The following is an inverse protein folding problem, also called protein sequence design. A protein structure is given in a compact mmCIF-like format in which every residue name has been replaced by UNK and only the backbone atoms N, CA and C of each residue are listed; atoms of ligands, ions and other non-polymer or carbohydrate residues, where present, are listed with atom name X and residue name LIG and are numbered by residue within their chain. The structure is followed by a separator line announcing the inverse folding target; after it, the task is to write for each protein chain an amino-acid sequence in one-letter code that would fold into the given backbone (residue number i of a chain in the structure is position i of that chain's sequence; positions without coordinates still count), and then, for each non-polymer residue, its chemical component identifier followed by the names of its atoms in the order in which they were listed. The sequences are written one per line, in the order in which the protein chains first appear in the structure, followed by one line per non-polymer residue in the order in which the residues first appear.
data_IF_085057311446
#
_entry.id   IF_085057311446
#
_cell.length_a   1.000
_cell.length_b   1.000
_cell.length_c   1.000
_cell.angle_alpha   90.00
_cell.angle_beta   90.00
_cell.angle_gamma   90.00
#
_symmetry.space_group_name_H-M   'P 1'
#
loop_
_entity.id
_entity.type
_entity.pdbx_description
1 polymer ?
#
# COMPACT_ATOMS: atom_id res chain seq x y z
N UNK A 1 5.28 -92.37 -105.91
CA UNK A 1 5.43 -93.56 -106.32
C UNK A 1 6.90 -93.40 -105.44
N UNK A 2 7.23 -93.72 -104.32
CA UNK A 2 7.53 -95.08 -103.90
C UNK A 2 8.01 -95.17 -102.14
N UNK A 3 7.22 -96.36 -101.90
CA UNK A 3 6.96 -96.73 -100.56
C UNK A 3 8.62 -97.49 -100.01
N UNK A 4 9.30 -97.15 -99.10
CA UNK A 4 10.13 -97.88 -98.27
C UNK A 4 9.90 -99.03 -97.28
N UNK A 5 9.92 -99.93 -97.50
CA UNK A 5 9.85 -101.41 -96.53
C UNK A 5 11.12 -101.98 -95.72
N UNK A 6 10.96 -101.61 -94.07
CA UNK A 6 11.59 -101.56 -93.41
C UNK A 6 12.24 -102.43 -92.57
N UNK A 7 11.92 -104.10 -93.12
CA UNK A 7 12.59 -104.99 -92.96
C UNK A 7 13.61 -105.62 -93.32
N UNK A 8 15.00 -104.57 -93.67
CA UNK A 8 16.63 -105.06 -93.90
C UNK A 8 17.14 -104.91 -92.47
N UNK A 9 18.15 -105.79 -92.40
CA UNK A 9 18.77 -106.13 -90.92
C UNK A 9 19.81 -104.92 -90.72
N UNK A 10 20.27 -104.00 -91.66
CA UNK A 10 21.16 -102.90 -91.53
C UNK A 10 20.70 -101.80 -91.03
N UNK A 11 19.62 -101.58 -91.00
CA UNK A 11 18.58 -100.27 -90.41
C UNK A 11 19.17 -100.73 -89.14
N UNK A 12 19.27 -101.43 -88.07
CA UNK A 12 18.45 -101.76 -86.67
C UNK A 12 20.57 -101.39 -86.47
N UNK A 13 21.37 -101.94 -86.95
CA UNK A 13 22.91 -101.86 -86.11
C UNK A 13 23.67 -100.20 -86.58
N UNK A 14 23.00 -99.49 -87.75
CA UNK A 14 22.96 -97.66 -87.51
C UNK A 14 22.39 -96.88 -86.22
N UNK A 15 21.00 -97.51 -85.85
CA UNK A 15 19.81 -96.72 -84.76
C UNK A 15 20.71 -97.10 -83.45
N UNK A 16 21.43 -98.34 -83.08
CA UNK A 16 22.49 -99.02 -82.14
C UNK A 16 23.55 -97.76 -81.64
N UNK A 17 24.08 -97.45 -82.72
CA UNK A 17 25.55 -96.15 -82.69
C UNK A 17 25.16 -94.79 -82.29
N UNK A 18 24.04 -94.51 -83.42
CA UNK A 18 23.44 -92.92 -82.86
C UNK A 18 22.74 -92.73 -81.45
N UNK A 19 22.50 -93.77 -80.74
CA UNK A 19 21.51 -93.77 -79.26
C UNK A 19 22.86 -93.38 -78.31
N UNK A 20 24.41 -93.74 -78.68
CA UNK A 20 25.35 -93.84 -77.69
C UNK A 20 25.86 -92.59 -78.15
N UNK A 21 25.85 -92.03 -79.10
CA UNK A 21 26.59 -90.14 -79.15
C UNK A 21 26.07 -89.61 -78.66
N UNK A 22 24.53 -89.84 -79.14
CA UNK A 22 23.61 -88.70 -77.89
C UNK A 22 23.66 -88.58 -76.60
N UNK A 23 24.44 -89.76 -75.85
CA UNK A 23 23.97 -89.71 -74.42
C UNK A 23 25.42 -89.38 -73.89
N UNK A 24 26.15 -89.09 -74.96
CA UNK A 24 27.98 -88.70 -74.08
C UNK A 24 27.39 -86.99 -74.55
N UNK A 25 26.69 -86.79 -75.43
CA UNK A 25 26.40 -85.12 -75.62
C UNK A 25 25.74 -84.74 -74.50
N UNK A 26 24.97 -85.27 -74.12
CA UNK A 26 23.93 -85.02 -72.49
C UNK A 26 24.64 -84.93 -71.51
N UNK A 27 25.31 -85.62 -71.18
CA UNK A 27 26.30 -85.54 -70.00
C UNK A 27 27.59 -84.17 -70.07
N UNK A 28 28.24 -83.89 -71.12
CA UNK A 28 29.16 -82.67 -70.94
C UNK A 28 28.11 -81.23 -71.32
N UNK A 29 27.06 -81.32 -71.70
CA UNK A 29 26.09 -80.01 -71.60
C UNK A 29 25.49 -79.75 -70.11
N UNK A 30 25.20 -80.72 -69.57
CA UNK A 30 24.64 -81.00 -68.05
C UNK A 30 25.91 -80.42 -66.89
N UNK A 31 27.27 -80.63 -67.40
CA UNK A 31 28.57 -80.13 -66.68
C UNK A 31 28.56 -78.43 -66.98
N UNK A 32 28.50 -78.49 -68.35
CA UNK A 32 28.48 -76.76 -68.04
C UNK A 32 27.60 -76.00 -68.07
N UNK A 33 26.01 -76.52 -67.50
CA UNK A 33 24.68 -75.35 -67.15
C UNK A 33 25.56 -75.61 -65.40
N UNK A 34 26.16 -76.74 -64.83
CA UNK A 34 26.19 -76.53 -63.54
C UNK A 34 27.13 -75.17 -62.97
N UNK A 35 28.25 -74.81 -63.63
CA UNK A 35 28.93 -73.54 -63.71
C UNK A 35 28.52 -72.23 -63.70
N UNK A 36 27.95 -72.38 -65.00
CA UNK A 36 26.96 -71.06 -65.20
C UNK A 36 26.27 -70.54 -63.60
N UNK A 37 25.69 -71.08 -63.43
CA UNK A 37 24.69 -71.53 -61.67
C UNK A 37 25.47 -70.70 -60.69
N UNK A 38 27.09 -70.83 -60.26
CA UNK A 38 27.68 -70.38 -59.33
C UNK A 38 28.22 -69.01 -59.46
N UNK A 39 27.91 -68.57 -60.88
CA UNK A 39 28.29 -67.53 -61.29
C UNK A 39 27.60 -65.99 -60.30
N UNK A 40 26.08 -66.61 -60.86
CA UNK A 40 25.20 -65.24 -60.05
C UNK A 40 25.78 -65.21 -58.64
N UNK A 41 25.61 -65.82 -57.53
CA UNK A 41 25.75 -65.09 -55.93
C UNK A 41 27.28 -64.37 -55.75
N UNK A 42 28.56 -63.96 -56.38
CA UNK A 42 29.29 -63.33 -56.43
C UNK A 42 29.18 -61.98 -56.62
N UNK A 43 28.48 -62.35 -58.16
CA UNK A 43 28.41 -60.38 -58.73
C UNK A 43 27.32 -59.33 -57.43
N UNK A 44 26.71 -60.45 -56.15
CA UNK A 44 25.48 -59.44 -55.73
C UNK A 44 26.37 -59.19 -54.39
N UNK A 45 27.40 -60.00 -54.08
CA UNK A 45 27.96 -59.38 -53.18
C UNK A 45 29.37 -58.48 -53.49
N UNK A 46 29.77 -57.98 -54.61
CA UNK A 46 30.88 -56.95 -54.98
C UNK A 46 29.79 -55.78 -55.08
N UNK A 47 28.54 -55.68 -55.71
CA UNK A 47 27.56 -54.63 -55.60
C UNK A 47 27.31 -53.77 -54.59
N UNK A 48 26.85 -55.15 -53.13
CA UNK A 48 26.37 -55.21 -51.74
C UNK A 48 27.68 -54.15 -50.97
N UNK A 49 29.14 -54.63 -51.41
CA UNK A 49 30.51 -54.19 -50.64
C UNK A 49 30.32 -53.15 -51.25
N UNK A 50 30.21 -52.36 -52.85
CA UNK A 50 30.46 -51.03 -53.23
C UNK A 50 29.46 -50.36 -52.35
N UNK A 51 28.02 -50.58 -52.74
CA UNK A 51 27.29 -49.21 -51.63
C UNK A 51 27.72 -49.44 -50.41
N UNK A 52 28.15 -49.87 -49.68
CA UNK A 52 28.07 -49.58 -48.21
C UNK A 52 29.75 -48.78 -48.08
N UNK A 53 30.63 -48.90 -48.74
CA UNK A 53 31.78 -48.19 -48.52
C UNK A 53 31.10 -46.95 -49.23
N UNK A 54 30.35 -46.84 -50.14
CA UNK A 54 29.68 -45.54 -50.33
C UNK A 54 29.03 -44.63 -49.29
N UNK A 55 28.26 -45.30 -49.51
CA UNK A 55 27.27 -45.09 -47.90
C UNK A 55 28.52 -44.63 -46.73
N UNK A 56 29.26 -45.42 -46.34
CA UNK A 56 30.24 -44.55 -45.28
C UNK A 56 31.29 -43.27 -45.72
N UNK A 57 30.98 -43.52 -46.99
CA UNK A 57 31.92 -41.78 -47.37
C UNK A 57 30.89 -40.87 -47.18
N UNK A 58 29.35 -40.85 -47.40
CA UNK A 58 28.73 -40.09 -47.33
C UNK A 58 28.46 -39.50 -45.83
N UNK A 59 28.43 -41.00 -45.22
CA UNK A 59 28.26 -40.53 -43.65
C UNK A 59 29.40 -39.77 -42.91
N UNK A 60 30.52 -40.43 -43.35
CA UNK A 60 31.79 -39.16 -42.72
C UNK A 60 31.71 -38.09 -43.57
N UNK A 61 31.27 -37.08 -44.76
CA UNK A 61 31.15 -36.34 -45.10
C UNK A 61 30.23 -35.34 -44.25
N UNK A 62 29.15 -35.57 -43.83
CA UNK A 62 28.00 -35.40 -42.81
C UNK A 62 28.52 -34.62 -41.67
N UNK A 63 29.47 -36.11 -40.95
CA UNK A 63 29.85 -35.74 -39.78
C UNK A 63 31.15 -34.63 -39.75
N UNK A 64 31.69 -34.27 -40.72
CA UNK A 64 32.26 -33.01 -41.20
C UNK A 64 31.61 -31.59 -41.02
N UNK A 65 30.74 -32.11 -41.91
CA UNK A 65 29.52 -30.86 -42.16
C UNK A 65 29.06 -30.15 -40.50
N UNK A 66 28.61 -31.51 -40.19
CA UNK A 66 28.14 -31.30 -38.50
C UNK A 66 28.96 -31.04 -37.44
N UNK A 67 30.44 -31.36 -37.84
CA UNK A 67 30.98 -30.83 -36.62
C UNK A 67 31.71 -29.17 -36.69
N UNK A 68 31.42 -29.42 -38.40
CA UNK A 68 32.07 -27.62 -38.50
C UNK A 68 30.80 -26.62 -38.25
N UNK A 69 29.72 -26.87 -37.92
CA UNK A 69 28.39 -26.71 -37.57
C UNK A 69 28.34 -26.41 -36.35
N UNK A 70 28.67 -27.03 -35.47
CA UNK A 70 28.48 -27.46 -34.02
C UNK A 70 29.39 -26.25 -33.57
N UNK A 71 31.11 -26.41 -34.28
CA UNK A 71 32.03 -25.63 -34.22
C UNK A 71 31.82 -24.24 -34.05
N UNK A 72 31.02 -23.74 -35.18
CA UNK A 72 30.75 -22.36 -35.73
C UNK A 72 29.29 -22.02 -35.14
N UNK A 73 28.23 -22.74 -34.37
CA UNK A 73 27.61 -22.30 -33.81
C UNK A 73 27.96 -22.29 -32.41
N UNK A 74 28.74 -22.95 -31.58
CA UNK A 74 29.89 -22.86 -30.32
C UNK A 74 30.37 -21.06 -29.94
N UNK A 75 31.39 -21.54 -30.94
CA UNK A 75 32.10 -20.05 -31.28
C UNK A 75 31.11 -18.63 -31.11
N UNK A 76 29.84 -18.59 -32.14
CA UNK A 76 29.31 -18.18 -32.11
C UNK A 76 28.50 -17.29 -30.46
N UNK A 77 28.27 -18.61 -29.96
CA UNK A 77 27.35 -18.40 -28.41
C UNK A 77 28.36 -17.78 -27.78
N UNK A 78 29.92 -18.50 -27.59
CA UNK A 78 31.07 -17.87 -26.76
C UNK A 78 30.81 -16.43 -27.08
N UNK A 79 31.33 -16.04 -28.40
CA UNK A 79 31.38 -14.52 -28.72
C UNK A 79 29.92 -13.70 -28.40
N UNK A 80 28.98 -14.32 -28.43
CA UNK A 80 27.70 -13.47 -27.86
C UNK A 80 27.75 -13.62 -26.31
N UNK A 81 27.97 -14.46 -25.44
CA UNK A 81 28.30 -14.41 -23.94
C UNK A 81 29.15 -13.48 -23.66
N UNK A 82 30.49 -13.57 -24.02
CA UNK A 82 31.57 -12.26 -23.99
C UNK A 82 30.83 -10.85 -24.17
N UNK A 83 30.37 -10.39 -24.88
CA UNK A 83 29.57 -9.39 -25.45
C UNK A 83 28.21 -9.31 -24.26
N UNK A 84 27.46 -10.17 -23.93
CA UNK A 84 26.86 -10.23 -22.85
C UNK A 84 27.19 -9.99 -21.70
N UNK A 85 28.33 -10.54 -21.58
CA UNK A 85 29.65 -10.17 -19.98
C UNK A 85 30.22 -8.20 -20.00
N UNK A 86 30.46 -8.50 -21.07
CA UNK A 86 31.01 -6.50 -21.13
C UNK A 86 29.73 -5.78 -21.13
N UNK A 87 28.52 -6.10 -21.62
CA UNK A 87 27.30 -5.56 -21.50
C UNK A 87 27.24 -5.33 -19.65
N UNK A 88 26.74 -6.30 -19.31
CA UNK A 88 26.42 -6.81 -17.66
C UNK A 88 27.84 -5.95 -17.00
N UNK A 89 29.06 -6.14 -17.23
CA UNK A 89 29.79 -5.43 -16.61
C UNK A 89 30.05 -3.63 -16.65
N UNK A 90 29.36 -3.25 -18.04
CA UNK A 90 29.79 -1.69 -18.10
C UNK A 90 28.20 -1.29 -17.45
N UNK A 91 27.41 -2.47 -16.98
CA UNK A 91 26.62 -1.56 -16.75
C UNK A 91 26.75 -1.35 -15.11
N UNK A 92 26.67 -2.59 -14.70
CA UNK A 92 27.28 -3.00 -13.23
C UNK A 92 28.70 -1.60 -13.25
N UNK A 93 29.49 -1.51 -13.58
CA UNK A 93 30.57 -0.32 -13.58
C UNK A 93 29.57 1.20 -13.61
N UNK A 94 28.58 1.44 -14.35
CA UNK A 94 27.96 2.43 -14.68
C UNK A 94 27.06 2.92 -13.39
N UNK A 95 26.01 1.61 -12.68
CA UNK A 95 25.27 1.68 -11.51
C UNK A 95 26.20 2.09 -10.47
N UNK A 96 27.27 1.46 -10.22
CA UNK A 96 27.86 1.29 -9.29
C UNK A 96 28.77 2.91 -9.00
N UNK A 97 29.25 3.81 -10.40
CA UNK A 97 29.46 5.04 -10.25
C UNK A 97 28.36 6.22 -9.67
N UNK A 98 27.31 5.63 -10.61
CA UNK A 98 25.74 6.41 -9.89
C UNK A 98 25.31 6.52 -8.32
N UNK A 99 26.04 5.18 -7.94
CA UNK A 99 25.57 5.17 -6.70
C UNK A 99 26.39 5.58 -5.75
N UNK A 100 27.77 5.26 -5.81
CA UNK A 100 28.50 6.01 -5.24
C UNK A 100 28.75 7.42 -4.93
N UNK A 101 28.68 8.11 -6.54
CA UNK A 101 27.80 9.51 -6.83
C UNK A 101 27.25 10.14 -5.92
N UNK A 102 25.76 9.54 -5.66
CA UNK A 102 24.68 9.74 -5.15
C UNK A 102 24.83 9.71 -3.42
N UNK A 103 25.58 8.58 -3.24
CA UNK A 103 25.90 7.95 -1.74
C UNK A 103 27.15 9.24 -1.53
N UNK A 104 27.97 9.64 -1.86
CA UNK A 104 28.90 10.77 -1.51
C UNK A 104 28.11 12.24 -1.23
N UNK A 105 26.99 12.78 -2.76
CA UNK A 105 26.52 13.75 -2.56
C UNK A 105 25.75 13.75 -1.20
N UNK A 106 25.33 12.53 -0.82
CA UNK A 106 23.93 12.80 0.47
C UNK A 106 24.83 13.01 1.59
N UNK A 107 26.18 12.16 1.63
CA UNK A 107 26.78 11.83 3.03
C UNK A 107 27.27 13.50 2.96
N UNK A 108 27.95 14.08 1.95
CA UNK A 108 28.10 15.57 1.98
C UNK A 108 27.06 16.39 2.53
N UNK A 109 25.80 16.41 1.95
CA UNK A 109 24.74 17.15 2.54
C UNK A 109 24.40 16.79 3.93
N UNK A 110 24.25 15.41 4.18
CA UNK A 110 24.00 14.96 5.49
C UNK A 110 25.48 15.67 6.59
N UNK A 111 26.61 15.38 6.01
CA UNK A 111 27.63 16.42 7.29
C UNK A 111 27.54 18.05 7.12
N UNK A 112 26.98 18.43 6.23
CA UNK A 112 26.38 19.76 5.85
C UNK A 112 25.30 20.54 7.06
N UNK A 113 24.52 19.82 7.30
CA UNK A 113 22.89 19.73 7.77
C UNK A 113 24.04 19.47 9.51
N UNK A 114 24.68 18.61 9.65
CA UNK A 114 25.25 18.18 10.93
C UNK A 114 26.34 19.31 11.43
N UNK A 115 27.15 19.80 10.39
CA UNK A 115 28.12 21.20 10.84
C UNK A 115 26.93 22.14 11.26
N UNK A 116 25.79 22.81 10.34
CA UNK A 116 24.69 23.37 10.59
C UNK A 116 23.91 23.26 11.96
N UNK A 117 23.72 22.23 12.13
CA UNK A 117 23.41 21.54 13.81
C UNK A 117 24.63 22.38 14.87
N UNK A 118 25.50 21.45 14.72
CA UNK A 118 27.09 21.73 15.43
C UNK A 118 27.36 23.23 15.38
N UNK A 119 27.31 23.65 14.70
CA UNK A 119 27.24 25.47 14.52
C UNK A 119 25.94 25.95 15.68
N UNK A 120 24.92 25.65 15.06
CA UNK A 120 23.45 25.74 16.41
C UNK A 120 23.12 25.29 17.73
N UNK A 121 23.94 24.43 17.77
CA UNK A 121 24.58 23.38 19.33
C UNK A 121 25.44 25.41 20.21
N UNK A 122 26.40 25.06 19.22
CA UNK A 122 27.56 25.80 19.53
C UNK A 122 26.73 27.44 19.87
N UNK A 123 25.91 28.00 19.15
CA UNK A 123 25.23 29.56 19.39
C UNK A 123 24.76 29.27 20.53
N UNK A 124 23.60 28.16 20.68
CA UNK A 124 22.70 27.63 21.86
C UNK A 124 23.39 27.93 23.15
N UNK A 125 24.89 27.43 23.26
CA UNK A 125 25.68 27.12 24.26
C UNK A 125 26.85 28.38 24.46
N UNK A 126 26.90 29.25 23.51
CA UNK A 126 27.34 30.79 23.22
C UNK A 126 25.83 31.49 24.25
N UNK A 127 24.86 31.41 23.27
CA UNK A 127 23.66 31.83 24.28
C UNK A 127 23.24 31.78 25.75
N UNK A 128 23.84 29.96 25.83
CA UNK A 128 23.77 29.75 27.64
C UNK A 128 24.54 30.16 28.24
N UNK A 129 25.83 30.42 27.88
CA UNK A 129 26.76 31.00 28.58
C UNK A 129 26.77 32.66 28.66
N UNK A 130 26.39 33.34 27.58
CA UNK A 130 25.57 34.56 27.94
C UNK A 130 24.32 34.54 28.35
N UNK A 131 23.22 33.73 28.29
CA UNK A 131 21.94 33.81 29.69
C UNK A 131 22.78 33.73 31.17
N UNK A 132 23.42 32.94 31.06
CA UNK A 132 23.98 32.99 32.72
C UNK A 132 25.15 34.38 32.93
N UNK A 133 25.17 35.36 32.13
CA UNK A 133 25.91 36.61 32.16
C UNK A 133 24.79 37.96 31.72
N UNK A 134 23.75 37.89 31.41
CA UNK A 134 22.27 38.30 30.66
C UNK A 134 21.34 38.66 31.69
N UNK A 135 21.71 38.19 33.18
CA UNK A 135 20.85 38.09 34.59
C UNK A 135 21.72 38.80 34.84
N UNK A 136 22.46 39.88 34.93
CA UNK A 136 22.64 41.11 35.18
C UNK A 136 21.65 42.33 34.02
N UNK A 137 21.46 41.87 32.76
CA UNK A 137 20.47 42.72 31.88
C UNK A 137 19.33 42.43 32.24
N UNK A 138 18.31 41.70 33.13
CA UNK A 138 17.36 41.60 33.60
C UNK A 138 17.37 42.41 34.71
N UNK A 139 18.15 42.66 35.13
CA UNK A 139 17.86 43.19 36.78
C UNK A 139 17.55 45.07 36.55
N UNK A 140 17.73 45.36 35.57
CA UNK A 140 17.56 46.69 34.89
C UNK A 140 15.75 46.71 33.99
N UNK A 141 15.12 45.92 33.27
CA UNK A 141 13.89 45.74 32.87
C UNK A 141 13.42 45.57 34.47
N UNK A 142 13.86 44.60 35.79
CA UNK A 142 13.03 44.29 36.47
C UNK A 142 13.16 46.07 37.50
N UNK A 143 13.99 46.84 37.49
CA UNK A 143 13.78 47.61 38.47
C UNK A 143 12.54 48.84 38.70
N UNK A 144 11.39 48.85 37.41
CA UNK A 144 10.25 49.23 37.41
C UNK A 144 8.86 48.09 38.25
N UNK A 145 7.92 48.65 38.85
CA UNK A 145 6.93 47.72 39.41
C UNK A 145 5.99 47.62 37.89
N UNK A 146 5.80 48.75 37.21
CA UNK A 146 5.22 48.25 35.70
C UNK A 146 5.52 47.24 34.96
N UNK A 147 7.19 47.58 34.17
CA UNK A 147 7.49 46.38 33.90
C UNK A 147 7.89 45.25 34.39
N UNK A 148 7.62 44.90 35.50
CA UNK A 148 8.17 43.68 36.23
C UNK A 148 6.60 42.58 36.06
N UNK A 149 5.29 43.34 36.16
CA UNK A 149 3.99 43.02 35.54
C UNK A 149 4.05 42.68 34.19
N UNK A 150 4.54 43.45 33.58
CA UNK A 150 4.56 43.45 32.13
C UNK A 150 5.66 42.13 31.60
N UNK A 151 6.70 42.10 32.11
CA UNK A 151 6.93 41.05 31.61
C UNK A 151 6.52 39.38 32.12
N UNK A 152 5.81 39.74 33.16
CA UNK A 152 5.05 38.41 33.79
C UNK A 152 4.18 37.89 33.09
N UNK A 153 3.49 39.13 32.50
CA UNK A 153 2.10 38.85 31.23
C UNK A 153 2.59 38.60 30.00
N UNK A 154 3.48 39.29 29.66
CA UNK A 154 3.95 38.79 28.50
C UNK A 154 4.97 37.51 28.33
N UNK A 155 5.51 36.50 29.44
CA UNK A 155 5.77 35.36 29.26
C UNK A 155 4.67 34.19 29.35
N UNK A 156 3.49 34.93 30.43
CA UNK A 156 2.49 33.84 30.29
C UNK A 156 1.75 33.72 28.96
N UNK A 157 1.76 34.86 28.41
CA UNK A 157 1.29 34.96 26.61
C UNK A 157 1.91 34.13 26.07
N UNK A 158 3.63 34.32 25.67
CA UNK A 158 4.18 33.15 25.09
C UNK A 158 4.13 31.93 25.41
N UNK A 159 4.02 31.70 26.88
CA UNK A 159 3.72 30.27 26.98
C UNK A 159 2.06 29.92 26.73
N UNK A 160 0.66 30.54 26.68
CA UNK A 160 -0.46 30.26 26.34
C UNK A 160 -0.30 29.97 24.93
N UNK A 161 -0.05 30.81 24.30
CA UNK A 161 0.19 30.96 22.60
C UNK A 161 0.45 29.59 22.09
N UNK A 162 1.76 29.35 22.86
CA UNK A 162 1.87 28.35 22.36
C UNK A 162 1.34 26.37 22.90
N UNK A 163 0.79 27.00 23.62
CA UNK A 163 0.40 25.58 24.28
C UNK A 163 -0.96 25.38 23.71
N UNK A 164 -1.75 26.64 23.36
CA UNK A 164 -3.12 26.59 23.27
C UNK A 164 -3.67 26.97 22.24
N UNK A 165 -4.62 26.77 21.46
CA UNK A 165 -5.45 27.09 20.58
C UNK A 165 -5.98 28.47 20.60
N UNK A 166 -6.08 29.58 20.11
CA UNK A 166 -6.23 30.85 20.11
C UNK A 166 -7.68 30.93 20.51
N UNK A 167 -8.76 29.94 20.06
CA UNK A 167 -9.96 29.90 20.14
C UNK A 167 -10.34 29.14 21.63
N UNK A 168 -9.13 28.88 22.64
CA UNK A 168 -9.26 28.16 23.66
C UNK A 168 -8.99 28.81 25.20
N UNK A 169 -8.67 29.82 24.82
CA UNK A 169 -8.37 31.26 25.93
C UNK A 169 -8.76 32.85 25.74
N UNK A 170 -8.94 33.71 26.65
CA UNK A 170 -9.13 34.99 26.55
C UNK A 170 -8.06 35.78 27.59
N UNK A 171 -7.10 36.80 26.70
CA UNK A 171 -6.12 37.42 27.88
C UNK A 171 -7.23 38.31 28.26
N UNK A 172 -6.17 38.91 29.06
CA UNK A 172 -6.78 40.36 29.91
C UNK A 172 -8.75 40.05 30.07
N UNK A 173 -8.67 39.09 30.67
CA UNK A 173 -10.59 38.49 30.54
C UNK A 173 -11.27 39.11 31.85
N UNK A 174 -12.36 39.71 31.22
CA UNK A 174 -13.05 40.79 32.79
C UNK A 174 -14.27 39.64 32.84
N UNK A 175 -13.92 39.15 34.38
CA UNK A 175 -15.08 38.34 34.54
C UNK A 175 -16.50 39.22 35.21
N UNK A 176 -17.20 38.08 35.49
CA UNK A 176 -18.61 39.24 35.85
C UNK A 176 -18.40 40.11 37.33
N UNK A 177 -17.89 39.71 38.53
CA UNK A 177 -17.65 40.48 39.17
C UNK A 177 -16.65 41.63 38.72
N UNK A 178 -16.32 41.97 37.38
CA UNK A 178 -15.76 43.45 36.82
C UNK A 178 -14.24 43.83 37.65
N UNK A 179 -13.73 42.44 38.00
CA UNK A 179 -11.72 41.49 38.11
C UNK A 179 -11.72 41.18 36.85
N UNK A 180 -10.08 41.60 36.26
CA UNK A 180 -9.87 41.52 35.53
C UNK A 180 -8.18 40.27 35.77
N UNK A 181 -8.61 39.06 34.85
CA UNK A 181 -7.63 37.83 35.31
C UNK A 181 -6.78 38.07 33.80
N UNK A 182 -5.46 38.35 33.96
CA UNK A 182 -4.27 37.79 32.79
C UNK A 182 -4.50 36.76 31.99
N UNK A 183 -5.35 35.75 31.90
CA UNK A 183 -5.55 35.09 31.40
C UNK A 183 -7.05 34.38 31.66
N UNK A 184 -7.84 33.97 30.72
CA UNK A 184 -8.65 32.89 31.28
C UNK A 184 -9.05 31.87 30.24
N UNK A 185 -8.62 30.64 30.96
CA UNK A 185 -8.56 29.36 29.35
C UNK A 185 -9.91 28.96 29.50
N UNK A 186 -10.50 28.41 28.59
CA UNK A 186 -11.82 28.17 28.45
C UNK A 186 -11.86 26.48 27.96
N UNK A 187 -12.21 25.86 29.05
CA UNK A 187 -12.43 24.58 29.64
C UNK A 187 -13.81 24.04 28.91
N UNK A 188 -14.44 22.65 28.83
CA UNK A 188 -15.61 22.08 28.95
C UNK A 188 -16.16 21.93 30.57
N UNK A 189 -17.17 22.34 30.66
CA UNK A 189 -17.61 22.09 32.14
C UNK A 189 -18.05 20.44 31.97
N UNK A 190 -17.66 19.71 33.26
CA UNK A 190 -16.72 19.77 33.94
C UNK A 190 -15.26 19.71 33.86
N UNK A 191 -13.73 20.85 34.59
CA UNK A 191 -14.39 21.57 35.56
C UNK A 191 -14.31 23.26 35.02
N UNK A 192 -14.76 23.54 33.68
CA UNK A 192 -15.01 24.82 33.65
C UNK A 192 -13.95 25.91 32.97
N UNK A 193 -14.19 27.22 33.12
CA UNK A 193 -13.28 28.05 32.47
C UNK A 193 -12.54 28.35 33.95
N UNK A 194 -10.43 28.18 33.47
CA UNK A 194 -9.51 28.28 34.84
C UNK A 194 -8.89 29.72 34.17
N UNK A 195 -9.07 30.52 35.43
CA UNK A 195 -8.46 31.82 35.76
C UNK A 195 -7.25 31.32 35.94
N UNK A 196 -6.01 32.57 35.22
CA UNK A 196 -4.53 32.55 35.65
C UNK A 196 -4.18 34.41 35.68
N UNK A 197 -3.39 34.08 37.05
CA UNK A 197 -2.95 35.72 37.20
C UNK A 197 -1.55 35.63 37.54
N UNK A 198 -0.61 36.44 36.80
CA UNK A 198 0.96 36.35 37.44
C UNK A 198 1.01 37.35 38.37
N UNK A 199 1.66 36.59 39.14
CA UNK A 199 2.10 37.21 40.37
C UNK A 199 3.85 37.25 40.60
N UNK A 200 4.56 38.25 41.17
CA UNK A 200 5.58 38.16 41.04
C UNK A 200 6.75 38.76 42.22
N UNK A 201 6.73 38.47 43.21
CA UNK A 201 7.38 38.53 45.08
C UNK A 201 8.61 39.17 44.30
N UNK A 202 8.97 39.89 43.70
CA UNK A 202 10.69 39.66 43.69
C UNK A 202 11.15 40.12 44.46
N UNK A 203 10.76 41.09 45.10
CA UNK A 203 11.35 42.28 46.14
C UNK A 203 11.62 41.94 47.53
N UNK A 204 10.67 40.62 47.58
CA UNK A 204 10.41 40.01 48.86
C UNK A 204 11.94 38.40 48.08
N UNK A 205 11.96 38.35 47.45
CA UNK A 205 12.90 36.84 47.23
C UNK A 205 14.39 37.58 47.20
N UNK A 206 14.26 38.77 46.11
CA UNK A 206 16.11 39.08 46.12
C UNK A 206 16.26 39.88 47.38
N UNK A 207 15.31 40.62 48.27
CA UNK A 207 16.10 40.61 50.24
C UNK A 207 16.23 39.59 50.62
N UNK A 208 15.96 38.36 50.13
CA UNK A 208 15.86 36.70 50.66
C UNK A 208 17.36 36.36 50.12
N UNK A 209 17.47 36.74 49.56
CA UNK A 209 18.91 36.50 48.65
C UNK A 209 20.18 37.13 48.82
N UNK A 210 19.39 38.29 49.22
CA UNK A 210 20.72 39.62 49.35
C UNK A 210 20.88 40.01 51.21
N UNK A 211 20.24 39.00 51.70
CA UNK A 211 20.30 39.01 53.25
C UNK A 211 21.43 38.42 53.34
N UNK A 212 22.80 38.66 54.32
CA UNK A 212 23.87 38.57 54.87
C UNK A 212 23.94 37.99 56.32
N UNK A 213 23.14 38.62 56.98
CA UNK A 213 22.85 38.16 58.54
C UNK A 213 21.28 37.33 59.14
N UNK A 214 21.24 36.70 59.84
CA UNK A 214 20.32 36.01 60.21
C UNK A 214 18.93 36.85 60.55
N UNK A 215 18.98 38.13 60.71
CA UNK A 215 18.03 38.92 61.50
C UNK A 215 17.45 39.37 60.08
N UNK A 216 18.06 39.68 58.55
CA UNK A 216 17.70 40.09 57.38
C UNK A 216 17.30 38.76 56.72
N UNK A 217 17.61 37.86 57.02
CA UNK A 217 17.27 36.93 56.52
C UNK A 217 15.55 36.54 57.08
N UNK A 218 15.48 36.55 57.56
CA UNK A 218 14.07 36.15 58.83
C UNK A 218 13.09 37.18 58.46
N UNK A 219 13.20 38.75 58.78
CA UNK A 219 12.80 39.73 57.70
C UNK A 219 12.11 39.23 56.73
N UNK A 220 13.18 39.06 55.88
CA UNK A 220 12.86 38.56 54.00
C UNK A 220 11.83 37.81 53.76
N UNK A 221 12.17 36.46 54.84
CA UNK A 221 11.12 35.41 54.66
C UNK A 221 10.02 35.36 55.26
N UNK A 222 9.86 36.62 56.39
CA UNK A 222 8.42 37.59 56.79
C UNK A 222 7.64 37.88 55.92
N UNK A 223 8.11 38.93 54.88
CA UNK A 223 7.99 39.30 53.31
C UNK A 223 7.36 38.75 52.84
N UNK A 224 8.35 37.54 52.61
CA UNK A 224 8.15 37.01 51.20
C UNK A 224 6.67 36.03 51.72
N UNK A 225 6.41 35.11 52.53
CA UNK A 225 5.41 34.50 53.20
C UNK A 225 3.75 35.59 53.47
N UNK A 226 4.44 36.72 53.56
CA UNK A 226 3.13 37.86 53.63
C UNK A 226 2.46 38.20 52.34
N UNK A 227 3.53 38.29 51.12
CA UNK A 227 3.18 38.86 50.03
C UNK A 227 2.63 37.53 49.28
N UNK A 228 2.70 36.58 49.59
CA UNK A 228 2.68 35.42 48.39
C UNK A 228 1.11 34.83 48.97
N UNK A 229 1.20 34.89 50.35
CA UNK A 229 -0.10 34.75 50.87
C UNK A 229 -1.58 35.39 50.99
N UNK A 230 -0.40 36.69 49.87
CA UNK A 230 -1.23 37.74 49.94
C UNK A 230 -2.07 37.72 48.67
N UNK A 231 -1.39 37.46 47.76
CA UNK A 231 -1.80 36.93 46.06
C UNK A 231 -1.88 35.84 45.92
N UNK A 232 -2.02 34.88 46.86
CA UNK A 232 -2.63 33.37 47.05
C UNK A 232 -4.24 33.94 47.25
N UNK A 233 -4.82 34.60 48.25
CA UNK A 233 -6.39 35.02 48.55
C UNK A 233 -6.39 36.07 48.06
N UNK A 234 -5.76 36.69 47.28
CA UNK A 234 -6.59 37.78 46.07
C UNK A 234 -7.07 36.95 45.00
N UNK A 235 -6.25 36.12 44.55
CA UNK A 235 -6.62 34.89 43.22
C UNK A 235 -7.71 34.39 43.55
N UNK A 236 -7.85 33.43 44.33
CA UNK A 236 -9.23 33.24 45.54
C UNK A 236 -10.19 33.90 45.59
N UNK A 237 -10.37 35.16 45.97
CA UNK A 237 -11.30 35.95 46.05
C UNK A 237 -11.56 36.66 44.63
N UNK A 238 -11.20 36.79 43.78
CA UNK A 238 -11.00 37.42 42.66
C UNK A 238 -11.85 36.47 41.61
N UNK A 239 -11.03 35.64 41.53
CA UNK A 239 -11.25 34.74 40.06
C UNK A 239 -11.86 33.18 40.48
N UNK A 240 -12.37 32.88 41.64
CA UNK A 240 -13.10 31.52 41.83
C UNK A 240 -14.57 31.99 42.09
N UNK A 241 -15.20 32.25 41.22
CA UNK A 241 -16.59 32.24 41.05
C UNK A 241 -17.66 31.20 40.74
N UNK A 242 -18.08 30.86 41.81
CA UNK A 242 -19.15 29.55 41.73
C UNK A 242 -20.01 29.57 40.10
N UNK A 243 -20.75 28.63 39.62
CA UNK A 243 -20.99 29.29 38.26
C UNK A 243 -20.44 29.32 37.04
N UNK A 244 -19.50 30.03 36.71
CA UNK A 244 -18.65 31.12 35.92
C UNK A 244 -17.27 30.58 36.02
N UNK A 245 -16.32 30.26 36.74
CA UNK A 245 -14.70 29.73 36.36
C UNK A 245 -15.25 28.51 37.32
N UNK A 246 -14.02 27.63 37.26
CA UNK A 246 -13.33 26.38 37.87
C UNK A 246 -13.54 26.72 39.24
N UNK A 247 -13.99 25.33 40.31
CA UNK A 247 -13.56 25.60 41.80
C UNK A 247 -11.92 25.64 41.53
N UNK A 248 -10.58 26.20 41.02
CA UNK A 248 -9.64 26.70 41.23
C UNK A 248 -9.07 27.90 40.28
N UNK A 249 -8.08 27.92 40.36
CA UNK A 249 -7.36 29.19 40.00
C UNK A 249 -5.41 28.53 39.87
N UNK A 250 -5.07 29.45 38.91
CA UNK A 250 -3.37 29.18 38.77
C UNK A 250 -2.60 30.40 38.94
N UNK A 251 -1.52 30.49 39.96
CA UNK A 251 -0.96 31.60 40.02
C UNK A 251 0.46 31.47 39.60
N UNK A 252 0.39 32.02 38.53
CA UNK A 252 1.89 32.24 37.57
C UNK A 252 2.91 32.79 37.85
N UNK A 253 4.23 32.41 38.56
CA UNK A 253 5.07 32.92 38.83
C UNK A 253 6.30 32.92 37.80
N UNK A 254 6.69 34.00 37.28
CA UNK A 254 7.77 34.24 35.99
C UNK A 254 9.13 33.86 36.38
N UNK A 255 9.13 32.58 37.10
CA UNK A 255 10.57 33.28 37.76
C UNK A 255 10.44 31.01 38.05
N UNK A 256 11.34 30.01 37.55
CA UNK A 256 12.02 28.73 38.22
C UNK A 256 12.42 28.58 39.42
N UNK A 257 13.09 30.03 39.76
CA UNK A 257 13.84 30.28 41.18
C UNK A 257 12.87 30.50 42.07
N UNK A 258 12.38 31.26 42.04
CA UNK A 258 11.16 31.63 42.58
C UNK A 258 10.77 30.33 43.37
N UNK A 259 9.81 29.66 42.10
CA UNK A 259 8.98 28.72 42.46
C UNK A 259 9.54 27.62 43.41
N UNK A 260 11.11 27.32 43.05
CA UNK A 260 11.72 26.40 43.66
C UNK A 260 11.94 26.68 45.10
N UNK A 261 12.29 27.86 45.32
CA UNK A 261 12.57 28.28 46.75
C UNK A 261 11.23 28.21 47.73
N UNK A 262 10.28 28.45 47.16
CA UNK A 262 8.98 27.97 47.78
C UNK A 262 8.85 26.49 47.81
N UNK A 263 8.92 26.01 47.72
CA UNK A 263 8.44 24.51 47.41
C UNK A 263 9.61 23.90 48.54
N UNK A 264 10.97 24.13 48.16
CA UNK A 264 12.12 24.11 49.12
C UNK A 264 11.90 24.34 50.23
N UNK A 265 11.76 25.81 50.49
CA UNK A 265 12.06 26.58 51.97
C UNK A 265 10.61 27.06 53.15
N UNK A 266 9.35 26.94 52.14
CA UNK A 266 8.09 27.46 52.29
C UNK A 266 7.00 26.40 52.07
N UNK A 267 7.10 25.32 52.13
CA UNK A 267 6.12 24.64 51.97
C UNK A 267 4.96 24.42 52.67
N UNK A 268 4.81 25.67 53.38
CA UNK A 268 3.49 25.80 54.24
C UNK A 268 2.29 27.11 53.08
N UNK A 269 3.22 27.53 52.64
CA UNK A 269 2.47 28.42 51.73
C UNK A 269 2.25 27.71 50.12
N UNK A 270 2.51 26.84 50.05
CA UNK A 270 1.89 25.97 49.26
C UNK A 270 0.76 25.00 49.39
N UNK A 271 0.82 24.77 50.52
CA UNK A 271 -0.32 23.90 51.68
C UNK A 271 -1.55 25.26 51.53
N UNK A 272 -1.03 26.39 52.23
CA UNK A 272 -1.72 27.46 51.90
C UNK A 272 -2.56 27.47 50.29
N UNK A 273 -2.57 27.91 49.49
CA UNK A 273 -2.57 27.80 47.82
C UNK A 273 -3.69 26.43 47.71
N UNK A 274 -3.17 25.35 47.67
CA UNK A 274 -4.08 24.16 47.78
C UNK A 274 -5.38 24.29 48.49
N UNK A 275 -5.28 24.57 49.89
CA UNK A 275 -6.49 25.32 50.57
C UNK A 275 -7.39 26.11 50.20
N UNK A 276 -6.89 26.94 49.71
CA UNK A 276 -7.66 28.35 48.85
C UNK A 276 -7.83 28.07 47.59
N UNK A 277 -7.51 26.75 46.46
CA UNK A 277 -8.31 26.49 45.34
C UNK A 277 -6.97 26.99 44.77
N UNK A 278 -5.49 27.46 44.86
CA UNK A 278 -4.96 27.81 43.68
C UNK A 278 -3.74 27.80 44.16
N UNK A 279 -3.18 27.21 42.49
CA UNK A 279 -1.92 26.19 41.90
C UNK A 279 -1.24 27.34 41.92
N UNK A 280 -0.20 27.09 42.02
CA UNK A 280 1.40 27.72 41.99
C UNK A 280 1.90 27.01 41.00
N UNK A 281 2.64 28.02 39.95
CA UNK A 281 2.99 27.15 38.83
C UNK A 281 4.01 28.83 38.21
N UNK A 282 4.94 27.59 37.84
CA UNK A 282 6.39 27.96 37.16
C UNK A 282 5.85 27.92 35.78
N UNK A 283 6.83 28.67 34.74
CA UNK A 283 6.89 28.68 33.41
C UNK A 283 7.03 27.23 32.71
N UNK A 284 7.68 26.23 33.37
CA UNK A 284 7.84 24.43 33.08
C UNK A 284 6.55 24.25 33.27
N UNK A 285 5.99 24.12 34.83
CA UNK A 285 4.98 23.23 35.28
C UNK A 285 3.56 24.34 34.51
N UNK A 286 3.54 25.55 34.38
CA UNK A 286 2.50 26.15 33.32
C UNK A 286 2.37 25.69 32.35
N UNK A 287 3.25 25.39 31.35
CA UNK A 287 3.44 24.58 29.73
C UNK A 287 2.74 23.20 29.90
N UNK A 288 3.10 22.27 31.06
CA UNK A 288 2.50 21.36 31.73
C UNK A 288 1.55 20.77 31.77
N UNK A 289 0.78 21.49 32.46
CA UNK A 289 -0.31 22.38 32.81
C UNK A 289 -1.20 22.54 31.79
N UNK A 290 -0.99 23.45 30.79
CA UNK A 290 -1.48 23.55 29.91
C UNK A 290 -1.86 22.54 28.19
N UNK A 291 -0.39 22.15 28.29
CA UNK A 291 -0.71 20.61 27.36
C UNK A 291 -1.53 19.76 27.92
N UNK A 292 -1.44 19.14 29.13
CA UNK A 292 -2.50 18.50 29.73
C UNK A 292 -3.97 19.05 29.49
N UNK A 293 -4.27 20.12 29.66
CA UNK A 293 -5.54 20.97 29.62
C UNK A 293 -5.98 20.86 27.95
N UNK A 294 -4.85 20.94 27.18
CA UNK A 294 -5.12 21.16 25.73
C UNK A 294 -5.38 18.90 25.27
N UNK A 295 -4.80 18.63 25.87
CA UNK A 295 -5.40 17.03 25.62
C UNK A 295 -7.12 16.94 25.85
N UNK A 296 -7.48 17.61 26.76
CA UNK A 296 -9.33 17.57 27.45
C UNK A 296 -9.95 18.62 26.26
N UNK A 297 -9.24 19.67 25.57
CA UNK A 297 -10.00 20.16 24.87
C UNK A 297 -10.26 19.53 23.63
N UNK A 298 -9.49 18.79 22.87
CA UNK A 298 -8.95 17.88 21.88
C UNK A 298 -10.00 16.63 22.04
N UNK A 299 -10.28 16.33 22.98
CA UNK A 299 -11.02 14.95 23.86
C UNK A 299 -12.52 15.75 23.43
N UNK A 300 -12.87 16.84 24.26
CA UNK A 300 -14.55 17.62 24.17
C UNK A 300 -14.46 17.58 22.81
N UNK A 301 -13.93 18.32 22.02
CA UNK A 301 -14.08 18.19 20.65
C UNK A 301 -14.36 17.23 20.04
N UNK A 302 -13.60 16.76 19.83
CA UNK A 302 -13.69 15.15 19.12
C UNK A 302 -14.72 14.91 19.72
N UNK A 303 -15.42 14.51 20.79
CA UNK A 303 -17.05 14.28 20.91
C UNK A 303 -17.91 14.80 20.68
N UNK A 304 -18.16 16.40 20.45
CA UNK A 304 -19.03 17.13 19.67
C UNK A 304 -19.14 16.51 18.23
N UNK A 305 -17.94 16.44 17.89
CA UNK A 305 -18.28 16.00 16.30
C UNK A 305 -18.84 14.81 16.28
N UNK A 306 -18.40 14.05 16.98
CA UNK A 306 -18.85 12.29 17.17
C UNK A 306 -20.36 12.58 17.38
N UNK A 307 -20.59 13.66 18.08
CA UNK A 307 -22.27 13.92 18.10
C UNK A 307 -23.12 14.27 17.04
N UNK A 308 -22.32 15.29 15.74
CA UNK A 308 -22.86 15.52 14.66
C UNK A 308 -22.77 14.39 13.85
N UNK A 309 -21.39 13.70 13.82
CA UNK A 309 -21.48 12.14 12.47
C UNK A 309 -22.57 11.29 12.86
N UNK A 310 -22.83 11.07 13.99
CA UNK A 310 -24.46 10.39 14.53
C UNK A 310 -25.49 10.99 13.93
N UNK A 311 -25.57 12.32 14.10
CA UNK A 311 -26.50 12.56 13.36
C UNK A 311 -26.51 12.39 11.72
N UNK A 312 -25.83 12.80 10.66
CA UNK A 312 -25.67 12.52 9.77
C UNK A 312 -25.66 11.16 9.35
N UNK A 313 -25.27 10.20 9.73
CA UNK A 313 -25.27 8.89 9.82
C UNK A 313 -26.65 8.39 10.05
N UNK A 314 -27.57 9.21 11.07
CA UNK A 314 -29.17 8.20 11.12
C UNK A 314 -29.76 8.90 9.84
N UNK A 315 -29.55 10.00 8.99
CA UNK A 315 -30.42 10.88 7.72
C UNK A 315 -29.66 9.76 6.76
N UNK A 316 -28.53 9.06 6.19
CA UNK A 316 -27.80 8.25 5.57
C UNK A 316 -29.08 6.53 5.94
N UNK A 317 -28.50 6.71 7.08
CA UNK A 317 -29.25 5.21 6.89
C UNK A 317 -30.94 5.44 6.48
N UNK A 318 -31.74 6.87 7.07
CA UNK A 318 -33.05 6.93 6.47
C UNK A 318 -33.17 6.89 5.10
N UNK A 319 -31.80 7.27 4.43
CA UNK A 319 -31.77 7.56 2.65
C UNK A 319 -31.83 5.60 2.24
N UNK A 320 -30.96 4.93 2.88
CA UNK A 320 -30.87 3.58 2.58
C UNK A 320 -31.61 2.78 2.66
N UNK A 321 -32.56 3.42 3.54
CA UNK A 321 -34.11 2.66 4.30
C UNK A 321 -34.94 2.59 3.19
N UNK A 322 -35.32 3.81 2.77
CA UNK A 322 -35.78 4.39 1.42
C UNK A 322 -35.49 3.65 -0.13
N UNK A 323 -34.31 3.59 -0.20
CA UNK A 323 -33.81 2.78 -1.61
C UNK A 323 -33.73 1.71 -1.49
N UNK A 324 -34.06 0.86 -0.26
CA UNK A 324 -34.38 -0.25 0.39
C UNK A 324 -35.81 -0.47 -0.34
N UNK A 325 -37.09 0.10 0.19
CA UNK A 325 -38.03 0.35 -0.16
C UNK A 325 -38.71 0.77 -1.46
N UNK A 326 -37.79 1.33 -2.50
CA UNK A 326 -37.98 1.23 -3.61
C UNK A 326 -37.03 -0.22 -4.31
N UNK A 327 -36.38 -0.33 -4.34
CA UNK A 327 -35.70 -1.47 -4.67
C UNK A 327 -36.92 -3.10 -5.14
N UNK A 328 -36.84 -2.86 -3.89
CA UNK A 328 -38.32 -4.00 -3.21
C UNK A 328 -40.12 -3.59 -3.65
N UNK A 329 -40.35 -2.67 -4.15
CA UNK A 329 -41.03 -1.95 -5.13
C UNK A 329 -41.13 -2.53 -6.57
N UNK A 330 -39.58 -2.15 -7.01
CA UNK A 330 -39.22 -2.40 -8.55
C UNK A 330 -39.11 -4.04 -8.46
N UNK A 331 -38.80 -4.77 -7.84
CA UNK A 331 -38.79 -5.86 -7.42
C UNK A 331 -39.94 -6.75 -7.86
N UNK A 332 -41.25 -6.11 -7.57
CA UNK A 332 -42.06 -6.77 -7.32
C UNK A 332 -42.75 -6.41 -8.48
N UNK A 333 -42.46 -5.54 -9.40
CA UNK A 333 -43.12 -4.83 -10.44
C UNK A 333 -42.57 -5.64 -11.61
N UNK A 334 -41.10 -6.14 -11.58
CA UNK A 334 -40.73 -6.85 -12.43
C UNK A 334 -41.00 -7.77 -12.03
N UNK A 335 -41.09 -8.72 -11.04
CA UNK A 335 -42.03 -10.21 -10.93
C UNK A 335 -43.54 -10.10 -11.47
N UNK A 336 -44.15 -8.95 -11.39
CA UNK A 336 -45.23 -8.81 -12.08
C UNK A 336 -45.26 -9.30 -13.58
N UNK A 337 -44.48 -8.22 -14.27
CA UNK A 337 -43.88 -8.58 -15.77
C UNK A 337 -43.72 -9.61 -16.24
N UNK A 338 -42.83 -10.16 -15.57
CA UNK A 338 -42.06 -11.56 -16.17
C UNK A 338 -43.43 -12.62 -16.13
N UNK A 339 -44.64 -12.65 -14.94
CA UNK A 339 -45.69 -13.39 -15.16
C UNK A 339 -46.41 -12.97 -16.15
N UNK A 340 -46.82 -11.58 -17.02
CA UNK A 340 -47.00 -10.62 -17.52
C UNK A 340 -46.31 -11.25 -19.06
N UNK A 341 -45.51 -11.54 -18.74
CA UNK A 341 -44.51 -11.90 -20.40
C UNK A 341 -44.69 -13.87 -20.62
N UNK A 342 -44.78 -14.83 -19.67
CA UNK A 342 -44.82 -15.93 -19.53
C UNK A 342 -46.59 -15.93 -20.09
N UNK A 343 -47.64 -15.44 -19.75
CA UNK A 343 -49.36 -15.57 -20.29
C UNK A 343 -48.67 -15.23 -21.27
N UNK A 344 -48.61 -14.14 -22.32
CA UNK A 344 -48.06 -13.75 -23.50
C UNK A 344 -47.52 -14.92 -23.98
N UNK A 345 -46.53 -15.52 -23.84
CA UNK A 345 -46.23 -16.70 -24.06
C UNK A 345 -47.07 -18.08 -24.44
N UNK A 346 -47.59 -18.02 -23.63
CA UNK A 346 -48.72 -19.40 -23.32
C UNK A 346 -49.40 -18.81 -24.53
N UNK A 347 -50.39 -17.79 -24.63
CA UNK A 347 -51.48 -17.34 -24.91
C UNK A 347 -51.10 -17.43 -26.76
N UNK A 348 -49.47 -16.71 -27.36
CA UNK A 348 -49.06 -17.25 -28.82
C UNK A 348 -48.35 -18.41 -29.04
N UNK A 349 -48.42 -19.16 -28.18
CA UNK A 349 -47.94 -21.03 -28.34
C UNK A 349 -49.42 -21.52 -28.72
N UNK A 350 -50.68 -20.69 -28.01
CA UNK A 350 -51.89 -21.28 -28.64
C UNK A 350 -52.63 -21.02 -29.12
N UNK A 351 -52.37 -19.78 -29.93
CA UNK A 351 -52.90 -19.27 -31.44
C UNK A 351 -51.34 -19.78 -32.46
N UNK A 352 -49.64 -19.69 -32.22
CA UNK A 352 -49.56 -20.50 -33.15
C UNK A 352 -49.92 -22.31 -33.71
N UNK A 353 -50.20 -22.82 -32.69
CA UNK A 353 -51.12 -23.96 -32.48
C UNK A 353 -52.08 -24.29 -33.39
N UNK A 354 -53.40 -23.35 -33.16
CA UNK A 354 -54.17 -23.06 -33.52
C UNK A 354 -54.02 -22.10 -35.30
N UNK A 355 -53.23 -22.10 -35.54
CA UNK A 355 -52.99 -21.42 -36.53
C UNK A 355 -52.72 -22.91 -37.65
N UNK A 356 -51.28 -23.12 -36.97
CA UNK A 356 -51.05 -25.11 -37.98
C UNK A 356 -52.05 -25.79 -38.29
N UNK A 357 -53.02 -25.93 -36.92
CA UNK A 357 -54.73 -26.98 -37.92
C UNK A 357 -55.19 -26.36 -38.32
N UNK A 358 -55.24 -24.86 -38.80
CA UNK A 358 -56.27 -24.44 -39.62
C UNK A 358 -56.08 -24.73 -41.34
N UNK A 359 -54.34 -24.15 -41.14
CA UNK A 359 -53.01 -24.74 -42.58
C UNK A 359 -53.77 -26.32 -42.82
N UNK A 360 -53.36 -26.83 -42.13
CA UNK A 360 -53.78 -28.02 -41.98
C UNK A 360 -55.38 -28.61 -42.74
N UNK A 361 -56.10 -28.25 -42.53
CA UNK A 361 -57.84 -28.16 -42.44
C UNK A 361 -57.85 -27.76 -44.21
N UNK A 362 -57.00 -26.71 -44.39
CA UNK A 362 -57.29 -26.12 -45.93
C UNK A 362 -56.78 -27.38 -46.77
N UNK A 363 -55.87 -28.05 -46.42
CA UNK A 363 -55.66 -29.13 -47.55
C UNK A 363 -56.28 -30.79 -47.64
N UNK A 364 -56.99 -31.00 -46.52
CA UNK A 364 -58.05 -32.31 -47.09
C UNK A 364 -58.85 -31.85 -47.30
N UNK A 365 -60.17 -30.89 -47.12
CA UNK A 365 -61.05 -30.82 -48.25
C UNK A 365 -61.52 -30.47 -49.60
N UNK A 366 -59.76 -30.36 -50.15
CA UNK A 366 -59.78 -30.17 -51.68
C UNK A 366 -59.69 -31.25 -52.51
N UNK A 367 -59.37 -32.65 -51.14
CA UNK A 367 -59.37 -34.24 -52.19
C UNK A 367 -60.77 -34.86 -52.41
N UNK A 368 -61.85 -34.16 -53.00
CA UNK A 368 -62.92 -35.14 -54.08
C UNK A 368 -62.13 -35.81 -54.37
N UNK A 369 -62.29 -37.63 -54.53
CA UNK A 369 -62.10 -38.57 -55.39
C UNK A 369 -63.05 -37.99 -56.76
N UNK A 370 -62.15 -38.19 -57.70
CA UNK A 370 -62.60 -37.90 -59.11
C UNK A 370 -63.65 -39.09 -58.95
N UNK A 371 -64.39 -39.49 -59.45
CA UNK A 371 -66.07 -40.88 -60.08
C UNK A 371 -65.40 -40.33 -61.29
N UNK A 372 -65.26 -41.66 -61.95
CA UNK A 372 -65.28 -42.20 -63.51
C UNK A 372 -66.56 -42.38 -63.95
N UNK A 373 -66.70 -41.38 -65.26
CA UNK A 373 -67.94 -41.09 -65.57
C UNK A 373 -68.09 -42.86 -66.87
N UNK A 374 -69.27 -43.47 -66.72
CA UNK A 374 -69.37 -44.87 -67.57
C UNK A 374 -69.76 -44.23 -68.66
N UNK A 375 -68.94 -44.69 -69.70
CA UNK A 375 -70.20 -44.86 -71.07
C UNK A 375 -71.14 -45.87 -71.28
N UNK A 376 -72.60 -45.55 -71.86
CA UNK A 376 -73.76 -46.09 -72.39
C UNK A 376 -73.65 -45.49 -73.43
N UNK A 377 -73.30 -47.03 -73.83
CA UNK A 377 -73.46 -47.66 -75.75
C UNK A 377 -75.03 -47.95 -76.14
N UNK A 378 -75.40 -46.90 -77.12
CA UNK A 378 -76.17 -47.33 -78.36
C UNK A 378 -77.85 -48.27 -78.64
N UNK A 379 -78.27 -47.57 -79.02
CA UNK A 379 -79.73 -48.11 -79.24
C UNK A 379 -81.03 -46.86 -79.59
N UNK A 380 -81.26 -47.08 -80.55
CA UNK A 380 -81.62 -47.51 -81.56
C UNK A 380 -81.74 -46.12 -83.00
#
# INVERSE_FOLDING_TARGET
MTQIDLNDPLILAVLGAVVFVVLLLIITVRAALKSARLAEPLAYQIGALGQRVQALGDGQERLAGGLHHVSEAQAKSQSSMLQLMEQRLAQVQNQMNENLHGSARRTAQSLGELQQRLVSIDKAQENITKLSGDVLSLQDILSNKQTRGAFGEIQLNDIVTKALPSDSYTMQATLSNGRRADCLIHLPNPPGPIAIDSKFPLEAYEALRKATTDWQLNEAAKLLRQSVRRHIKDISEKYIIEGETADGALMFLPSEAVYAELHANFPELVRDGFAARVWIVSPTTCMATLNTMRAILKDARMREQAGAIRRELGLLYQDVDRLGQRVENLDRHFSQAAKDITEIKISSDKAGKRARRLDNFDFEEMAQPVTPVLTAKIGD
#
